data_IF_351953316964
#
_entry.id   IF_351953316964
#
_cell.length_a   1.000
_cell.length_b   1.000
_cell.length_c   1.000
_cell.angle_alpha   90.00
_cell.angle_beta   90.00
_cell.angle_gamma   90.00
#
_symmetry.space_group_name_H-M   'P 1'
#
loop_
_entity.id
_entity.type
_entity.pdbx_description
1 polymer ?
#
# COMPACT_ATOMS: atom_id res chain seq x y z
N UNK A 1 -3.88 8.19 -8.01
CA UNK A 1 -2.74 7.96 -8.70
C UNK A 1 -1.94 9.24 -7.71
N UNK A 2 -2.20 10.17 -7.42
CA UNK A 2 -1.35 10.81 -6.41
C UNK A 2 -0.61 10.44 -5.25
N UNK A 3 -0.73 9.80 -4.64
CA UNK A 3 0.14 8.83 -3.58
C UNK A 3 1.22 8.07 -4.26
N UNK A 4 0.68 7.50 -4.89
CA UNK A 4 1.95 6.36 -5.88
C UNK A 4 2.79 7.03 -6.57
N UNK A 5 3.11 8.63 -6.76
CA UNK A 5 3.54 9.79 -7.81
C UNK A 5 4.73 10.39 -6.51
N UNK A 6 4.23 10.51 -4.93
CA UNK A 6 5.11 11.04 -4.62
C UNK A 6 5.90 10.46 -3.00
N UNK A 7 5.06 8.90 -2.95
CA UNK A 7 5.52 8.36 -1.89
C UNK A 7 6.50 7.14 -2.71
N UNK A 8 7.19 6.50 -1.96
CA UNK A 8 8.27 5.35 -2.38
C UNK A 8 7.94 4.22 -1.60
N UNK A 9 7.67 4.32 -0.50
CA UNK A 9 7.02 3.33 0.49
C UNK A 9 5.70 3.71 0.68
N UNK A 10 4.93 2.54 1.01
CA UNK A 10 3.77 1.89 1.60
C UNK A 10 3.45 0.94 2.62
N UNK A 11 2.49 1.51 3.58
CA UNK A 11 2.24 0.56 4.77
C UNK A 11 0.78 0.56 4.84
N UNK A 12 0.62 -0.98 4.65
CA UNK A 12 -1.12 -0.66 4.91
C UNK A 12 -1.96 -1.67 6.20
N UNK A 13 -1.93 -1.26 6.60
CA UNK A 13 -2.64 -1.87 8.12
C UNK A 13 -3.93 -2.23 7.72
N UNK A 14 -4.68 -3.26 8.60
CA UNK A 14 -5.70 -4.31 8.63
C UNK A 14 -6.27 -4.57 9.85
N UNK A 15 -7.15 -3.26 10.39
CA UNK A 15 -7.62 -3.75 12.00
C UNK A 15 -6.40 -3.68 12.61
N UNK A 16 -5.10 -2.67 12.29
CA UNK A 16 -4.22 -2.69 13.40
C UNK A 16 -3.06 -3.75 13.23
N UNK A 17 -3.08 -4.54 12.59
CA UNK A 17 -2.19 -5.65 11.81
C UNK A 17 -1.50 -4.74 10.96
N UNK A 18 0.12 -5.63 10.85
CA UNK A 18 0.63 -4.94 10.05
C UNK A 18 -0.15 -6.03 8.17
N UNK A 19 -0.38 -5.61 7.47
CA UNK A 19 -0.89 -6.66 6.63
C UNK A 19 0.21 -6.45 5.01
N UNK A 20 0.94 -5.07 5.01
CA UNK A 20 1.64 -4.59 3.69
C UNK A 20 2.83 -3.61 4.22
N UNK A 21 4.17 -3.86 3.96
CA UNK A 21 5.09 -2.98 3.79
C UNK A 21 6.09 -3.40 3.15
N UNK A 22 6.13 -2.21 2.17
CA UNK A 22 7.06 -2.22 0.70
C UNK A 22 6.79 -0.96 -0.09
N UNK A 23 7.29 -1.39 -1.15
CA UNK A 23 6.85 -0.49 -2.71
C UNK A 23 5.45 -0.08 -3.13
N UNK A 24 5.06 1.61 -3.22
CA UNK A 24 4.17 2.23 -3.08
C UNK A 24 3.26 1.21 -3.66
N UNK A 25 3.57 0.88 -5.43
CA UNK A 25 3.34 0.50 -6.14
C UNK A 25 2.38 -0.69 -5.83
N UNK A 26 2.86 -1.39 -5.07
CA UNK A 26 1.96 -2.76 -4.30
C UNK A 26 1.46 -2.20 -2.84
N UNK A 27 1.89 -1.31 -2.53
CA UNK A 27 0.61 -1.14 -1.37
C UNK A 27 -0.70 -0.82 -1.42
N UNK A 28 -0.79 0.38 -3.16
CA UNK A 28 -1.79 0.26 -3.64
C UNK A 28 -2.39 -0.69 -4.15
N UNK A 29 -2.11 -1.53 -4.82
CA UNK A 29 -2.63 -3.17 -5.20
C UNK A 29 -3.41 -3.48 -3.78
N UNK A 30 -2.50 -4.02 -2.91
CA UNK A 30 -3.26 -4.48 -1.88
C UNK A 30 -4.48 -3.62 -1.40
N UNK A 31 -4.42 -2.37 -1.44
CA UNK A 31 -6.01 -1.86 -0.77
C UNK A 31 -7.08 -1.63 -2.04
N UNK A 32 -6.72 -1.51 -3.40
CA UNK A 32 -7.47 -1.88 -4.55
C UNK A 32 -8.44 -3.30 -4.66
N UNK A 33 -7.76 -4.25 -3.62
CA UNK A 33 -8.43 -5.58 -3.64
C UNK A 33 -8.18 -6.55 -4.51
N UNK A 34 -6.79 -5.99 -5.33
CA UNK A 34 -6.41 -6.93 -6.87
C UNK A 34 -5.62 -7.50 -5.64
N UNK A 35 -6.07 -9.33 -5.53
CA UNK A 35 -4.70 -10.37 -5.40
C UNK A 35 -3.80 -10.36 -6.86
#
# INVERSE_FOLDING_TARGET
DLVSKICDRGVVLEHGNLRFDGPIKEAVKVIRGGD
#
